data_IF_251465167284
#
_entry.id   IF_251465167284
#
_cell.length_a   1.000
_cell.length_b   1.000
_cell.length_c   1.000
_cell.angle_alpha   90.00
_cell.angle_beta   90.00
_cell.angle_gamma   90.00
#
_symmetry.space_group_name_H-M   'P 1'
#
loop_
_entity.id
_entity.type
_entity.pdbx_description
1 polymer ?
#
# COMPACT_ATOMS: atom_id res chain seq x y z
N UNK A 1 17.65 -13.38 2.53
CA UNK A 1 17.19 -12.50 3.30
C UNK A 1 16.58 -10.97 3.28
N UNK A 2 16.06 -10.34 2.51
CA UNK A 2 15.80 -9.63 1.68
C UNK A 2 15.42 -8.36 3.20
N UNK A 3 16.53 -7.77 2.38
CA UNK A 3 16.35 -6.22 4.13
C UNK A 3 14.70 -5.97 3.32
N UNK A 4 13.99 -5.30 4.65
CA UNK A 4 12.48 -4.67 4.81
C UNK A 4 12.57 -3.41 4.09
N UNK A 5 11.79 -3.23 2.46
CA UNK A 5 11.55 -2.24 1.55
C UNK A 5 11.30 -1.05 2.44
N UNK A 6 12.33 -0.13 2.35
CA UNK A 6 12.01 1.30 3.17
C UNK A 6 11.72 2.23 2.56
N UNK A 7 9.84 2.35 2.67
CA UNK A 7 9.68 3.21 1.59
C UNK A 7 10.05 4.65 2.28
N UNK A 8 10.14 5.77 0.58
CA UNK A 8 10.47 6.91 0.27
C UNK A 8 9.42 7.30 1.83
N UNK A 9 9.62 9.08 1.69
CA UNK A 9 9.13 9.59 3.00
C UNK A 9 7.89 9.96 2.21
N UNK A 10 7.22 10.38 0.87
CA UNK A 10 6.07 10.18 0.96
C UNK A 10 5.15 8.85 0.79
N UNK A 11 5.91 8.00 0.59
CA UNK A 11 4.96 6.71 0.53
C UNK A 11 4.47 6.46 2.35
N UNK A 12 5.56 6.66 2.74
CA UNK A 12 5.47 6.28 4.24
C UNK A 12 4.07 7.69 5.06
N UNK A 13 4.16 8.26 4.42
CA UNK A 13 2.84 9.47 4.63
C UNK A 13 1.88 9.41 4.59
N UNK A 14 1.67 8.95 2.83
CA UNK A 14 0.36 8.48 2.62
C UNK A 14 -0.16 7.25 3.07
N UNK A 15 0.94 6.23 3.96
CA UNK A 15 0.42 4.95 4.35
C UNK A 15 -0.31 5.75 6.09
N UNK A 16 0.43 6.49 6.92
CA UNK A 16 0.49 7.45 7.85
C UNK A 16 -1.29 8.08 8.06
N UNK A 17 -1.39 8.49 6.74
CA UNK A 17 -2.89 9.50 6.40
C UNK A 17 -3.61 8.43 6.21
N UNK A 18 -3.37 7.41 5.75
CA UNK A 18 -4.46 6.49 5.78
C UNK A 18 -5.06 5.72 6.74
N UNK A 19 -3.82 5.28 7.49
CA UNK A 19 -4.19 4.49 8.50
C UNK A 19 -4.87 5.59 9.70
N UNK A 20 -4.38 6.92 10.22
CA UNK A 20 -5.14 8.09 10.59
C UNK A 20 -6.44 8.34 10.40
N UNK A 21 -6.70 8.16 9.15
CA UNK A 21 -8.09 8.40 8.62
C UNK A 21 -8.98 6.97 8.71
N UNK A 22 -9.05 5.85 9.32
CA UNK A 22 -9.79 4.51 9.40
C UNK A 22 -9.48 4.47 10.61
N UNK A 23 -8.64 5.47 11.60
CA UNK A 23 -8.94 5.07 13.16
C UNK A 23 -10.04 5.93 13.62
N UNK A 24 -11.05 6.69 12.74
CA UNK A 24 -11.77 8.00 13.30
C UNK A 24 -13.05 7.41 12.69
N UNK A 25 -13.35 7.74 10.98
CA UNK A 25 -14.34 7.52 10.35
C UNK A 25 -14.38 6.09 9.46
N UNK A 26 -15.48 4.77 8.75
CA UNK A 26 -15.29 4.37 8.68
C UNK A 26 -15.42 4.84 6.71
N UNK A 27 -15.47 5.89 6.54
CA UNK A 27 -15.71 6.35 5.23
C UNK A 27 -14.85 6.27 3.92
N UNK A 28 -14.82 6.12 2.93
CA UNK A 28 -14.17 5.92 1.52
C UNK A 28 -12.49 6.73 1.70
N UNK A 29 -11.58 6.68 1.46
CA UNK A 29 -10.03 7.67 1.39
C UNK A 29 -10.38 7.33 0.03
N UNK A 30 -9.37 8.07 -0.29
CA UNK A 30 -8.53 8.81 -1.78
C UNK A 30 -7.44 8.82 -1.81
N UNK A 31 -6.50 7.81 -2.12
CA UNK A 31 -4.88 8.43 -2.33
C UNK A 31 -4.52 9.12 -3.37
N UNK A 32 -3.86 9.86 -3.58
CA UNK A 32 -3.67 10.51 -5.03
C UNK A 32 -2.05 10.75 -4.81
N UNK A 33 -1.19 9.92 -6.04
CA UNK A 33 0.28 9.63 -6.46
C UNK A 33 0.19 9.91 -8.00
N UNK A 34 1.32 10.19 -8.48
CA UNK A 34 1.98 10.30 -9.77
C UNK A 34 2.26 8.69 -9.98
N UNK A 35 2.17 8.28 -11.28
CA UNK A 35 2.52 7.43 -12.01
C UNK A 35 4.38 7.04 -11.98
N UNK A 36 4.68 6.80 -11.52
CA UNK A 36 6.24 6.32 -10.53
C UNK A 36 5.93 6.22 -9.72
N UNK A 37 5.55 6.51 -8.74
CA UNK A 37 5.59 7.11 -7.66
C UNK A 37 5.54 5.76 -6.49
N UNK A 38 5.53 4.35 -7.35
CA UNK A 38 5.23 2.83 -6.78
C UNK A 38 4.42 3.47 -5.45
N UNK A 39 3.00 3.08 -6.26
CA UNK A 39 1.44 2.80 -5.65
C UNK A 39 1.31 1.79 -4.99
N UNK A 40 2.35 0.98 -5.82
CA UNK A 40 1.94 -0.63 -5.14
C UNK A 40 2.48 -0.67 -4.09
N UNK A 41 3.66 -0.14 -3.86
CA UNK A 41 4.22 -0.15 -2.28
C UNK A 41 3.75 0.42 -1.23
N UNK A 42 2.95 1.23 -1.74
CA UNK A 42 1.86 1.77 -0.50
C UNK A 42 0.67 1.04 -0.31
N UNK A 43 0.12 0.42 -1.35
CA UNK A 43 -0.93 -0.84 -0.93
C UNK A 43 -0.08 -1.87 -0.15
N UNK A 44 0.77 -2.55 -0.94
CA UNK A 44 1.56 -3.26 0.10
C UNK A 44 2.01 -3.10 1.12
N UNK A 45 2.43 -1.99 1.94
CA UNK A 45 2.67 -2.04 3.02
C UNK A 45 1.15 -2.05 3.66
N UNK A 46 -0.19 -0.96 3.47
CA UNK A 46 -1.14 -0.64 4.21
C UNK A 46 -1.47 -2.52 3.94
N UNK A 47 -1.82 -3.32 2.89
CA UNK A 47 -1.52 -5.17 3.58
C UNK A 47 -1.02 -5.39 4.59
N UNK A 48 0.01 -5.10 4.49
CA UNK A 48 1.23 -5.76 5.83
C UNK A 48 0.88 -5.19 6.58
N UNK A 49 0.46 -3.97 7.33
CA UNK A 49 -0.16 -3.49 8.34
C UNK A 49 -1.67 -3.59 8.92
N UNK A 50 -2.62 -4.00 8.22
CA UNK A 50 -3.47 -4.84 8.56
C UNK A 50 -3.70 -5.42 9.37
N UNK A 51 -4.91 -5.47 9.96
CA UNK A 51 -5.50 -6.55 11.15
C UNK A 51 -6.24 -7.09 10.79
N UNK A 52 -6.65 -7.07 9.68
CA UNK A 52 -7.95 -7.63 8.91
C UNK A 52 -7.45 -8.38 7.47
N UNK A 53 -8.45 -9.41 6.68
CA UNK A 53 -8.38 -9.88 5.27
C UNK A 53 -8.47 -8.42 4.71
N UNK A 54 -7.57 -8.23 3.33
CA UNK A 54 -7.48 -7.21 2.49
C UNK A 54 -7.91 -8.15 1.21
N UNK A 55 -8.85 -6.84 0.25
CA UNK A 55 -8.80 -7.68 -1.25
C UNK A 55 -8.45 -6.70 -1.88
N UNK A 56 -7.60 -6.34 -2.43
CA UNK A 56 -7.02 -5.53 -3.57
C UNK A 56 -7.88 -5.79 -4.90
N UNK A 57 -8.08 -5.07 -5.27
CA UNK A 57 -8.80 -5.02 -7.00
C UNK A 57 -8.03 -4.26 -7.73
N UNK A 58 -7.40 -4.81 -9.10
CA UNK A 58 -6.75 -4.11 -9.85
C UNK A 58 -7.17 -4.94 -11.50
N UNK A 59 -7.28 -4.51 -12.19
CA UNK A 59 -8.00 -4.78 -13.60
C UNK A 59 -6.34 -5.70 -14.20
N UNK A 60 -4.96 -6.01 -13.68
CA UNK A 60 -4.17 -6.33 -14.32
C UNK A 60 -3.40 -7.47 -13.47
N UNK A 61 -3.61 -8.15 -13.55
CA UNK A 61 -2.82 -9.69 -12.99
C UNK A 61 -1.07 -9.28 -12.71
N UNK A 62 -0.73 -8.84 -13.19
CA UNK A 62 0.96 -8.39 -13.65
C UNK A 62 1.20 -8.27 -12.55
N UNK A 63 0.75 -7.03 -12.09
CA UNK A 63 1.00 -6.00 -10.90
C UNK A 63 0.57 -6.57 -9.31
N UNK A 64 -0.27 -7.56 -9.51
CA UNK A 64 -0.10 -8.59 -8.17
C UNK A 64 0.81 -9.14 -8.28
N UNK A 65 1.38 -9.80 -9.56
CA UNK A 65 2.13 -11.15 -9.27
C UNK A 65 3.49 -10.28 -9.01
N UNK A 66 4.12 -8.82 -9.82
CA UNK A 66 5.56 -8.12 -9.36
C UNK A 66 5.45 -7.76 -7.95
N UNK A 67 4.37 -7.64 -7.28
CA UNK A 67 4.35 -6.91 -5.76
C UNK A 67 4.72 -8.10 -4.91
N UNK A 68 4.10 -9.52 -5.25
CA UNK A 68 4.22 -10.40 -4.39
C UNK A 68 5.58 -11.04 -4.52
N UNK A 69 6.61 -10.55 -5.80
CA UNK A 69 7.40 -11.16 -6.00
C UNK A 69 9.05 -10.13 -5.41
N UNK A 70 8.68 -9.19 -4.85
CA UNK A 70 9.19 -8.01 -3.97
C UNK A 70 8.79 -8.58 -2.86
N UNK A 71 7.85 -8.66 -2.19
CA UNK A 71 7.67 -9.19 -0.62
C UNK A 71 8.06 -10.85 -0.20
N UNK A 72 8.43 -11.50 -1.41
CA UNK A 72 9.27 -12.99 -0.65
C UNK A 72 10.57 -12.39 -0.16
#
# INVERSE_FOLDING_TARGET
>A
MNAPFKLRPYQQEAVDATLKHFRKPDDSAVIVLPTGAGKSLVIAELARLARRKILVLTHVKELVEQNHAKYQ
#
